data_IF_183033954906
#
_entry.id   IF_183033954906
#
_cell.length_a   1.000
_cell.length_b   1.000
_cell.length_c   1.000
_cell.angle_alpha   90.00
_cell.angle_beta   90.00
_cell.angle_gamma   90.00
#
_symmetry.space_group_name_H-M   'P 1'
#
loop_
_entity.id
_entity.type
_entity.pdbx_description
1 polymer ?
#
# COMPACT_ATOMS: atom_id res chain seq x y z
N UNK A 1 45.03 0.80 58.40
CA UNK A 1 44.17 -0.51 57.70
C UNK A 1 42.93 -0.29 58.01
N UNK A 2 42.02 -0.34 56.98
CA UNK A 2 40.45 0.02 56.99
C UNK A 2 39.82 -1.44 57.41
N UNK A 3 39.34 -2.15 57.91
CA UNK A 3 38.64 -3.26 58.21
C UNK A 3 37.76 -3.27 57.61
N UNK A 4 37.74 -3.63 56.38
CA UNK A 4 36.32 -4.35 55.91
C UNK A 4 35.38 -5.29 56.47
N UNK A 5 34.27 -4.84 56.96
CA UNK A 5 33.45 -6.00 57.99
C UNK A 5 32.60 -6.83 56.44
N UNK A 6 33.28 -8.02 56.65
CA UNK A 6 33.22 -8.77 55.71
C UNK A 6 31.61 -9.76 56.41
N UNK A 7 30.09 -9.15 57.02
CA UNK A 7 29.41 -9.05 57.52
C UNK A 7 28.41 -7.98 56.29
N UNK A 8 28.80 -7.17 55.81
CA UNK A 8 28.52 -6.22 54.38
C UNK A 8 28.21 -6.70 52.82
N UNK A 9 29.21 -7.49 53.06
CA UNK A 9 29.34 -8.14 51.66
C UNK A 9 27.87 -9.38 51.05
N UNK A 10 27.73 -9.95 52.54
CA UNK A 10 26.76 -10.92 52.13
C UNK A 10 25.54 -10.27 52.02
N UNK A 11 25.11 -9.17 52.75
CA UNK A 11 24.07 -8.32 52.44
C UNK A 11 23.95 -7.50 51.41
N UNK A 12 25.20 -7.27 50.57
CA UNK A 12 24.65 -6.34 49.54
C UNK A 12 24.70 -7.29 48.23
N UNK A 13 25.37 -8.78 48.35
CA UNK A 13 25.17 -9.61 47.19
C UNK A 13 23.78 -10.14 47.34
N UNK A 14 23.12 -10.44 48.39
CA UNK A 14 21.53 -10.69 48.49
C UNK A 14 20.71 -9.64 48.16
N UNK A 15 21.09 -8.40 48.42
CA UNK A 15 19.94 -7.61 47.66
C UNK A 15 19.77 -7.39 46.40
N UNK A 16 21.63 -7.24 45.69
CA UNK A 16 21.51 -7.66 44.31
C UNK A 16 20.76 -8.71 43.54
N UNK A 17 21.45 -10.05 44.24
CA UNK A 17 19.85 -11.03 44.13
C UNK A 17 18.59 -10.71 43.69
N UNK A 18 17.88 -10.17 45.06
CA UNK A 18 16.49 -9.86 45.14
C UNK A 18 16.03 -8.78 43.76
N UNK A 19 16.73 -7.94 43.83
CA UNK A 19 16.79 -7.11 42.31
C UNK A 19 16.54 -7.51 41.17
N UNK A 20 17.52 -8.65 40.90
CA UNK A 20 17.76 -9.49 39.53
C UNK A 20 16.51 -10.49 39.52
N UNK A 21 16.24 -10.69 40.45
CA UNK A 21 14.72 -12.00 40.84
C UNK A 21 13.66 -11.29 40.75
N UNK A 22 13.68 -9.30 41.30
CA UNK A 22 12.21 -9.19 40.79
C UNK A 22 12.00 -8.41 39.79
N UNK A 23 13.39 -8.32 38.86
CA UNK A 23 12.96 -8.02 37.80
C UNK A 23 12.72 -8.90 36.75
N UNK A 24 13.16 -10.17 37.20
CA UNK A 24 13.18 -11.21 36.46
C UNK A 24 11.11 -11.74 36.50
N UNK A 25 10.89 -11.62 37.71
CA UNK A 25 8.88 -11.57 37.78
C UNK A 25 8.28 -10.48 37.39
N UNK A 26 9.19 -9.43 36.94
CA UNK A 26 8.33 -8.08 36.39
C UNK A 26 8.10 -8.58 34.75
N UNK A 27 9.57 -9.43 33.88
CA UNK A 27 9.22 -9.50 32.62
C UNK A 27 8.70 -10.65 32.57
N UNK A 28 8.15 -11.81 33.23
CA UNK A 28 7.76 -12.82 33.53
C UNK A 28 6.19 -12.36 33.42
N UNK A 29 5.73 -11.62 34.20
CA UNK A 29 4.25 -10.85 34.56
C UNK A 29 3.86 -10.15 33.61
N UNK A 30 5.10 -9.64 33.13
CA UNK A 30 5.17 -8.82 31.30
C UNK A 30 4.46 -10.19 30.32
N UNK A 31 5.23 -11.04 30.32
CA UNK A 31 4.88 -11.80 29.16
C UNK A 31 3.97 -12.15 29.36
N UNK A 32 3.13 -12.85 30.69
CA UNK A 32 1.83 -13.32 31.10
C UNK A 32 0.87 -12.49 30.51
N UNK A 33 0.69 -11.59 30.92
CA UNK A 33 0.14 -9.87 30.25
C UNK A 33 -0.09 -10.32 28.82
N UNK A 34 0.77 -9.84 28.09
CA UNK A 34 0.74 -10.12 26.60
C UNK A 34 0.28 -11.33 26.13
N UNK A 35 0.33 -12.96 26.84
CA UNK A 35 0.50 -13.88 25.83
C UNK A 35 -1.03 -14.25 26.93
N UNK A 36 -1.25 -14.04 27.65
CA UNK A 36 -2.93 -14.68 28.51
C UNK A 36 -4.12 -13.48 28.35
N UNK A 37 -3.49 -12.27 28.77
CA UNK A 37 -4.58 -10.98 28.68
C UNK A 37 -4.73 -10.71 27.42
N UNK A 38 -4.27 -10.48 26.26
CA UNK A 38 -3.68 -9.59 25.30
C UNK A 38 -3.54 -10.96 23.82
N UNK A 39 -3.88 -12.45 24.12
CA UNK A 39 -3.16 -13.21 23.08
C UNK A 39 -4.26 -12.58 22.02
N UNK A 40 -5.66 -12.66 21.87
CA UNK A 40 -6.44 -12.53 21.18
C UNK A 40 -6.44 -11.37 19.93
N UNK A 41 -5.89 -10.05 20.54
CA UNK A 41 -5.35 -8.94 19.72
C UNK A 41 -4.11 -9.14 19.09
N UNK A 42 -3.17 -9.97 19.62
CA UNK A 42 -1.80 -10.43 19.21
C UNK A 42 -1.73 -11.46 17.84
N UNK A 43 -3.12 -12.48 18.18
CA UNK A 43 -3.32 -12.91 16.90
C UNK A 43 -3.62 -12.79 16.19
N UNK A 44 -4.54 -12.25 16.30
CA UNK A 44 -5.58 -11.01 15.03
C UNK A 44 -4.56 -10.34 14.15
N UNK A 45 -3.26 -9.83 15.31
CA UNK A 45 -2.59 -8.85 14.32
C UNK A 45 -1.84 -10.01 13.76
N UNK A 46 -1.30 -11.15 13.84
CA UNK A 46 -0.70 -11.79 13.75
C UNK A 46 -1.10 -12.50 11.80
N UNK A 47 -2.66 -12.80 12.72
CA UNK A 47 -3.21 -13.42 11.85
C UNK A 47 -3.22 -12.13 10.36
N UNK A 48 -3.57 -10.90 10.80
CA UNK A 48 -4.08 -9.79 9.63
C UNK A 48 -2.73 -9.50 9.07
N UNK A 49 -1.40 -9.39 9.29
CA UNK A 49 0.21 -10.20 9.22
C UNK A 49 0.34 -11.02 8.26
N UNK A 50 -0.21 -12.52 8.52
CA UNK A 50 0.59 -13.29 7.91
C UNK A 50 -0.72 -13.90 6.64
N UNK A 51 -1.74 -13.60 6.87
CA UNK A 51 -2.88 -13.81 5.97
C UNK A 51 -3.18 -12.82 5.00
N UNK A 52 -2.56 -12.91 3.86
CA UNK A 52 -2.81 -11.92 2.54
C UNK A 52 -4.57 -12.27 2.07
N UNK A 53 -5.59 -11.58 2.52
CA UNK A 53 -6.79 -12.43 1.92
C UNK A 53 -7.05 -11.31 0.82
N UNK A 54 -6.47 -12.14 0.09
CA UNK A 54 -6.93 -12.02 -1.71
C UNK A 54 -8.24 -11.33 -1.60
N UNK A 55 -9.20 -10.37 -1.06
CA UNK A 55 -10.31 -9.95 -1.52
C UNK A 55 -10.71 -9.77 -2.97
N UNK A 56 -11.09 -10.99 -3.79
CA UNK A 56 -11.74 -10.43 -4.89
C UNK A 56 -13.06 -9.81 -4.91
N UNK A 57 -12.49 -9.14 -5.44
CA UNK A 57 -13.83 -8.23 -5.72
C UNK A 57 -14.97 -8.85 -6.29
N UNK A 58 -16.08 -9.30 -5.80
CA UNK A 58 -17.66 -10.16 -6.31
C UNK A 58 -17.89 -8.81 -7.40
N UNK A 59 -18.18 -9.22 -8.60
CA UNK A 59 -18.95 -8.36 -9.43
C UNK A 59 -20.26 -7.95 -9.27
N UNK A 60 -20.36 -6.61 -9.12
CA UNK A 60 -21.90 -6.42 -9.17
C UNK A 60 -23.21 -7.06 -9.44
N UNK A 61 -24.47 -6.75 -8.64
CA UNK A 61 -25.48 -7.65 -9.58
C UNK A 61 -25.78 -6.72 -10.86
N UNK A 62 -26.64 -7.02 -11.80
CA UNK A 62 -26.74 -6.79 -13.29
C UNK A 62 -28.47 -5.77 -13.28
N UNK A 63 -28.51 -4.83 -13.73
CA UNK A 63 -29.63 -4.24 -13.89
C UNK A 63 -30.40 -4.48 -14.93
N UNK A 64 -31.78 -5.10 -14.59
CA UNK A 64 -32.29 -5.28 -15.78
C UNK A 64 -33.79 -4.06 -15.77
N UNK A 65 -34.66 -4.56 -17.01
CA UNK A 65 -35.77 -3.93 -17.33
C UNK A 65 -36.77 -5.00 -16.36
N UNK A 66 -38.07 -4.59 -16.59
CA UNK A 66 -39.41 -5.29 -16.79
C UNK A 66 -39.30 -6.48 -17.95
N UNK A 67 -38.98 -6.35 -18.47
CA UNK A 67 -38.69 -7.89 -19.40
C UNK A 67 -37.67 -8.33 -19.65
N UNK A 68 -36.89 -8.07 -18.60
CA UNK A 68 -35.31 -9.00 -18.14
C UNK A 68 -34.64 -8.25 -19.21
N UNK A 69 -34.43 -7.49 -20.74
CA UNK A 69 -33.19 -6.88 -21.07
C UNK A 69 -32.30 -6.28 -20.19
N UNK A 70 -31.11 -6.64 -20.20
CA UNK A 70 -30.04 -5.83 -19.25
C UNK A 70 -30.12 -4.01 -20.11
N UNK A 71 -30.14 -3.56 -18.64
CA UNK A 71 -29.74 -2.12 -18.78
C UNK A 71 -28.00 -1.84 -18.29
N UNK A 72 -27.78 -2.79 -17.41
CA UNK A 72 -26.15 -2.11 -17.10
C UNK A 72 -25.44 -4.05 -16.72
N UNK A 73 -24.56 -3.98 -17.11
CA UNK A 73 -24.12 -5.21 -17.01
C UNK A 73 -22.33 -5.24 -16.60
N UNK A 74 -21.82 -6.19 -16.13
CA UNK A 74 -20.16 -5.97 -15.67
C UNK A 74 -19.32 -7.23 -17.15
N UNK A 75 -18.19 -6.33 -17.40
CA UNK A 75 -17.52 -6.92 -18.19
C UNK A 75 -16.38 -7.32 -17.29
N UNK A 76 -16.10 -8.28 -17.29
CA UNK A 76 -15.18 -8.86 -16.62
C UNK A 76 -13.41 -8.50 -17.57
N UNK A 77 -12.81 -8.85 -16.85
CA UNK A 77 -11.33 -8.57 -17.67
C UNK A 77 -10.26 -8.85 -16.44
N UNK A 78 -8.83 -9.23 -17.06
CA UNK A 78 -7.90 -9.88 -16.67
C UNK A 78 -7.04 -8.44 -15.97
N UNK A 79 -6.59 -8.47 -15.19
CA UNK A 79 -6.10 -7.10 -14.45
C UNK A 79 -4.54 -7.59 -13.89
N UNK A 80 -3.21 -7.19 -13.83
CA UNK A 80 -1.98 -7.57 -13.03
C UNK A 80 -2.52 -7.05 -11.39
N UNK A 81 -2.35 -7.92 -10.84
CA UNK A 81 -2.76 -7.55 -9.26
C UNK A 81 -0.95 -7.59 -8.26
N UNK A 82 -0.75 -6.74 -7.50
CA UNK A 82 0.35 -6.55 -6.93
C UNK A 82 0.14 -6.69 -5.25
N UNK A 83 1.07 -7.52 -4.93
CA UNK A 83 1.01 -7.57 -3.20
C UNK A 83 2.23 -7.41 -2.55
N UNK A 84 2.49 -6.54 -1.98
CA UNK A 84 3.18 -6.13 -1.36
C UNK A 84 3.45 -6.55 -0.05
N UNK A 85 5.26 -7.34 0.15
CA UNK A 85 5.56 -7.59 0.84
C UNK A 85 6.92 -6.14 1.94
N UNK A 86 6.81 -6.34 3.07
CA UNK A 86 7.45 -5.52 4.01
C UNK A 86 8.46 -5.54 4.01
N UNK A 87 9.34 -6.62 2.54
CA UNK A 87 10.88 -5.95 2.91
C UNK A 87 11.04 -5.52 1.43
N UNK A 88 10.31 -5.30 1.04
CA UNK A 88 10.25 -4.50 -0.63
C UNK A 88 10.55 -3.25 -0.54
N UNK A 89 12.05 -2.84 -0.75
CA UNK A 89 12.05 -1.11 -1.18
C UNK A 89 11.48 -0.64 -2.21
N UNK A 90 11.56 0.95 -2.48
CA UNK A 90 10.88 1.68 -3.81
C UNK A 90 12.04 1.19 -4.58
N UNK A 91 13.67 0.88 -4.31
CA UNK A 91 14.24 0.81 -5.55
C UNK A 91 14.25 -1.30 -6.28
N UNK A 92 13.29 -2.00 -5.63
CA UNK A 92 12.63 -3.17 -5.67
C UNK A 92 11.51 -2.89 -6.90
N UNK A 93 10.86 -1.92 -6.25
CA UNK A 93 9.36 -1.46 -7.28
C UNK A 93 9.72 -0.47 -8.48
N UNK A 94 10.94 -0.11 -8.79
CA UNK A 94 11.49 0.60 -9.58
C UNK A 94 11.72 -0.93 -10.49
N UNK A 95 12.74 -1.44 -9.72
CA UNK A 95 12.87 -2.95 -10.84
C UNK A 95 11.62 -3.34 -11.47
N UNK A 96 10.81 -3.81 -10.29
CA UNK A 96 9.50 -4.51 -11.16
C UNK A 96 8.58 -3.81 -11.73
N UNK A 97 8.62 -2.60 -11.64
CA UNK A 97 8.00 -1.35 -12.34
C UNK A 97 8.66 -1.76 -13.85
N UNK A 98 9.81 -1.79 -13.90
CA UNK A 98 10.59 -1.82 -15.58
C UNK A 98 10.45 -3.25 -16.33
N UNK A 99 10.36 -4.46 -14.83
CA UNK A 99 9.96 -5.61 -15.31
C UNK A 99 8.92 -6.19 -15.94
N UNK A 100 7.85 -5.46 -15.38
CA UNK A 100 6.51 -5.57 -15.58
C UNK A 100 6.09 -4.99 -16.96
N UNK A 101 6.64 -3.70 -17.26
CA UNK A 101 6.11 -3.21 -18.39
C UNK A 101 6.90 -3.92 -19.79
N UNK A 102 7.90 -4.84 -20.00
CA UNK A 102 8.67 -5.88 -21.06
C UNK A 102 7.19 -6.55 -21.07
N UNK A 103 6.23 -6.67 -20.37
CA UNK A 103 4.81 -7.65 -20.22
C UNK A 103 3.48 -7.09 -20.56
N UNK A 104 3.70 -5.81 -19.93
CA UNK A 104 2.47 -5.33 -20.10
C UNK A 104 2.11 -3.96 -21.04
N UNK A 105 1.04 -3.27 -21.37
CA UNK A 105 1.28 -2.01 -22.60
C UNK A 105 0.18 -0.92 -21.34
N UNK A 106 0.73 0.21 -21.65
CA UNK A 106 0.00 1.29 -20.75
C UNK A 106 -0.01 2.09 -22.03
N UNK A 107 -0.68 2.99 -22.09
CA UNK A 107 -1.01 3.75 -23.02
C UNK A 107 -1.05 5.13 -22.35
N UNK A 108 -0.17 6.08 -22.77
CA UNK A 108 -0.10 7.33 -22.28
C UNK A 108 -0.30 8.23 -21.18
N UNK A 109 0.39 7.15 -20.19
CA UNK A 109 -0.25 7.74 -18.91
C UNK A 109 0.15 9.99 -18.48
N UNK A 110 -1.22 10.40 -17.61
CA UNK A 110 -0.92 11.23 -17.22
C UNK A 110 0.35 11.29 -15.85
N UNK A 111 1.18 11.68 -15.93
CA UNK A 111 1.99 11.92 -14.65
C UNK A 111 1.93 13.23 -13.97
N UNK A 112 2.19 13.38 -12.81
CA UNK A 112 2.82 14.17 -12.12
C UNK A 112 4.03 14.65 -11.62
N UNK A 113 4.59 15.64 -11.72
CA UNK A 113 5.69 15.59 -11.47
C UNK A 113 6.37 15.51 -9.99
N UNK A 114 5.24 14.72 -8.91
CA UNK A 114 5.69 14.35 -7.62
C UNK A 114 6.32 12.90 -8.03
N UNK A 115 5.24 12.09 -8.98
CA UNK A 115 5.55 10.85 -9.61
C UNK A 115 6.81 10.72 -9.85
N UNK A 116 7.11 11.56 -11.03
CA UNK A 116 8.63 11.56 -11.32
C UNK A 116 9.84 11.71 -10.27
N UNK A 117 9.37 12.36 -9.31
CA UNK A 117 10.38 12.45 -8.15
C UNK A 117 10.41 11.53 -7.30
N UNK A 118 9.33 11.05 -7.09
CA UNK A 118 9.25 9.65 -6.26
C UNK A 118 10.25 8.59 -6.70
N UNK A 119 9.76 8.41 -8.25
CA UNK A 119 10.74 7.86 -9.14
C UNK A 119 12.51 7.53 -9.31
N UNK A 120 12.62 9.20 -8.87
CA UNK A 120 14.01 9.48 -9.31
C UNK A 120 14.71 9.09 -7.46
N UNK A 121 13.85 9.27 -6.53
CA UNK A 121 14.32 9.56 -5.30
C UNK A 121 14.41 7.99 -4.72
N UNK A 122 14.00 7.02 -5.55
CA UNK A 122 13.93 5.51 -5.18
C UNK A 122 15.03 4.80 -4.96
N UNK A 123 15.90 5.56 -6.16
CA UNK A 123 17.64 5.00 -5.34
C UNK A 123 18.05 5.71 -4.40
N UNK A 124 18.33 4.45 -3.25
CA UNK A 124 18.89 5.06 -1.97
C UNK A 124 19.86 6.12 -2.08
N UNK A 125 20.97 5.66 -2.67
CA UNK A 125 21.58 6.48 -2.99
C UNK A 125 21.76 7.85 -4.04
N UNK A 126 20.83 7.92 -4.42
CA UNK A 126 20.42 8.82 -5.37
C UNK A 126 19.66 9.61 -4.40
N UNK A 127 19.08 9.28 -3.35
CA UNK A 127 18.17 9.80 -2.24
C UNK A 127 19.02 10.85 -1.43
N UNK A 128 20.29 9.97 -1.58
CA UNK A 128 21.21 10.38 -0.14
C UNK A 128 21.69 11.12 -0.85
N UNK A 129 22.35 11.08 -1.56
CA UNK A 129 22.85 12.39 -2.70
C UNK A 129 22.43 13.56 -2.48
N UNK A 130 20.83 13.54 -2.75
CA UNK A 130 20.19 14.48 -3.10
C UNK A 130 19.69 15.01 -1.71
N UNK A 131 19.47 14.39 -0.82
CA UNK A 131 19.44 15.05 0.92
C UNK A 131 21.01 15.93 0.85
N UNK A 132 22.20 15.16 1.16
CA UNK A 132 23.49 15.56 1.04
C UNK A 132 23.22 16.82 0.49
N UNK A 133 22.92 17.27 -0.53
CA UNK A 133 22.49 18.48 -1.49
C UNK A 133 22.00 19.42 -1.17
N UNK A 134 21.07 19.43 -0.63
CA UNK A 134 20.33 20.34 -0.05
C UNK A 134 20.44 21.81 0.86
N UNK A 135 19.99 22.70 0.83
CA UNK A 135 20.29 23.98 1.63
C UNK A 135 20.31 23.41 3.08
N UNK A 136 21.50 23.85 4.31
CA UNK A 136 21.23 23.95 5.56
C UNK A 136 19.53 23.67 6.14
N UNK A 137 18.96 24.92 5.45
CA UNK A 137 17.87 25.17 6.14
C UNK A 137 16.51 23.96 5.65
N UNK A 138 16.74 23.28 4.87
CA UNK A 138 15.95 22.38 4.19
C UNK A 138 16.55 21.06 4.85
N UNK A 139 17.75 20.56 5.61
CA UNK A 139 18.24 19.31 6.41
C UNK A 139 18.17 20.30 8.08
N UNK A 140 17.71 20.80 8.65
CA UNK A 140 18.20 21.32 9.90
C UNK A 140 16.93 22.00 9.82
N UNK A 141 16.51 22.07 11.59
CA UNK A 141 15.63 23.29 12.26
C UNK A 141 15.79 24.22 12.95
N UNK A 142 15.73 25.07 12.94
CA UNK A 142 16.10 26.40 14.06
C UNK A 142 17.16 26.30 15.44
N UNK A 143 16.61 25.07 15.73
CA UNK A 143 17.36 24.52 16.84
C UNK A 143 18.90 23.59 16.17
N UNK A 144 19.15 23.80 15.05
CA UNK A 144 20.31 22.40 14.41
C UNK A 144 20.42 21.43 14.76
N UNK A 145 18.95 20.78 14.63
CA UNK A 145 18.82 19.16 14.98
C UNK A 145 18.17 18.87 13.45
N UNK A 146 18.76 17.68 12.87
CA UNK A 146 17.97 16.98 11.55
C UNK A 146 16.74 17.06 11.76
N UNK A 147 15.73 17.90 10.30
CA UNK A 147 14.49 17.66 9.92
C UNK A 147 14.18 16.22 10.55
N UNK A 148 12.97 15.63 10.41
CA UNK A 148 12.28 14.51 10.20
C UNK A 148 12.40 13.37 8.51
N UNK A 149 12.97 12.43 8.70
CA UNK A 149 12.59 11.80 7.51
C UNK A 149 11.79 12.01 6.62
N UNK A 150 10.78 12.02 6.88
CA UNK A 150 9.37 13.07 5.54
C UNK A 150 9.36 14.09 5.82
N UNK A 151 10.19 14.81 6.56
CA UNK A 151 10.45 16.35 5.66
C UNK A 151 11.54 16.50 4.81
N UNK A 152 12.55 15.76 5.13
CA UNK A 152 13.85 15.01 4.31
C UNK A 152 13.20 15.15 2.50
N UNK A 153 12.72 13.52 3.13
CA UNK A 153 12.28 13.43 1.85
C UNK A 153 11.45 14.45 1.40
N UNK A 154 9.99 14.92 1.45
CA UNK A 154 9.74 16.39 0.53
C UNK A 154 10.63 17.53 -0.01
N UNK A 155 11.54 17.69 1.07
CA UNK A 155 12.43 18.50 0.74
C UNK A 155 13.13 17.98 -0.68
N UNK A 156 13.69 17.32 -0.35
CA UNK A 156 14.23 16.69 -1.44
C UNK A 156 13.47 16.35 -3.09
N UNK A 157 11.99 15.66 -2.70
CA UNK A 157 11.32 15.88 -4.03
C UNK A 157 11.10 17.10 -4.68
N UNK A 158 10.91 18.20 -3.45
CA UNK A 158 10.67 19.93 -4.46
C UNK A 158 11.92 19.98 -5.29
N UNK A 159 13.02 19.60 -4.54
CA UNK A 159 14.35 20.14 -5.07
C UNK A 159 14.51 19.23 -6.31
N UNK A 160 13.72 18.20 -6.76
CA UNK A 160 14.06 17.88 -8.08
C UNK A 160 12.83 17.88 -8.39
N UNK A 161 11.56 18.22 -8.03
CA UNK A 161 10.42 18.88 -9.23
C UNK A 161 11.01 20.38 -9.67
N UNK A 162 11.58 21.10 -8.96
CA UNK A 162 12.24 22.42 -9.42
C UNK A 162 13.75 22.29 -10.55
N UNK A 163 14.18 20.67 -10.70
CA UNK A 163 15.08 20.58 -11.70
C UNK A 163 14.75 19.99 -13.19
N UNK A 164 12.98 20.17 -13.12
CA UNK A 164 12.72 19.76 -14.41
C UNK A 164 13.31 18.54 -15.04
N UNK A 165 13.06 17.33 -14.63
CA UNK A 165 13.21 16.30 -14.59
C UNK A 165 12.50 15.55 -16.77
N UNK A 166 13.53 15.39 -17.55
CA UNK A 166 12.57 14.99 -18.58
C UNK A 166 12.86 13.50 -18.95
N UNK A 167 12.11 12.79 -19.14
CA UNK A 167 11.83 10.84 -19.22
C UNK A 167 11.14 10.74 -20.55
N UNK A 168 11.88 9.96 -20.82
CA UNK A 168 11.21 8.93 -22.24
C UNK A 168 10.22 8.31 -22.04
N UNK A 169 9.43 8.10 -23.35
CA UNK A 169 7.93 7.37 -22.93
C UNK A 169 7.99 5.94 -22.70
N UNK A 170 9.13 5.53 -23.14
CA UNK A 170 8.69 4.37 -22.13
C UNK A 170 9.30 4.15 -20.72
N UNK A 171 9.96 5.21 -19.87
CA UNK A 171 10.38 5.65 -18.81
C UNK A 171 9.16 6.21 -18.02
N UNK A 172 8.54 7.31 -18.58
CA UNK A 172 6.87 7.42 -18.39
C UNK A 172 6.34 6.79 -18.16
N UNK A 173 5.62 5.50 -18.54
CA UNK A 173 5.35 4.07 -18.93
C UNK A 173 5.74 3.61 -17.15
N UNK A 174 7.10 3.67 -16.85
CA UNK A 174 7.38 2.86 -15.69
C UNK A 174 7.18 3.36 -14.75
N UNK A 175 7.91 4.66 -15.05
CA UNK A 175 6.91 5.91 -13.50
C UNK A 175 5.66 5.21 -13.10
N UNK A 176 4.58 5.42 -14.20
CA UNK A 176 3.26 5.19 -14.06
C UNK A 176 3.22 3.99 -13.24
N UNK A 177 3.03 2.79 -13.80
CA UNK A 177 3.40 1.74 -12.79
C UNK A 177 4.51 1.97 -11.62
N UNK A 178 5.19 2.50 -11.61
CA UNK A 178 6.30 2.24 -10.31
C UNK A 178 5.13 3.19 -9.47
N UNK A 179 4.47 4.03 -9.63
CA UNK A 179 3.75 4.91 -8.65
C UNK A 179 2.41 4.32 -8.06
N UNK A 180 1.68 3.34 -9.06
CA UNK A 180 0.86 1.82 -8.54
C UNK A 180 1.59 1.51 -7.74
N UNK A 181 2.73 0.87 -8.00
CA UNK A 181 3.23 -0.04 -7.22
C UNK A 181 3.65 0.45 -5.67
N UNK A 182 3.99 1.75 -5.89
CA UNK A 182 4.47 2.25 -4.38
C UNK A 182 3.33 2.72 -3.78
N UNK A 183 2.11 2.84 -4.11
CA UNK A 183 1.17 3.39 -3.45
C UNK A 183 0.26 2.23 -2.53
N UNK A 184 0.45 0.47 -3.10
CA UNK A 184 -0.07 0.01 -2.13
C UNK A 184 0.78 -0.61 -0.85
N UNK A 185 0.32 -0.31 0.30
CA UNK A 185 0.72 -0.41 1.72
C UNK A 185 1.21 -1.88 1.72
N UNK A 186 1.87 -1.77 2.47
CA UNK A 186 2.64 -2.72 3.13
C UNK A 186 1.50 -4.15 3.31
N UNK A 187 1.82 -5.57 3.16
CA UNK A 187 0.88 -6.15 2.82
C UNK A 187 -0.29 -6.61 2.46
N UNK A 188 -1.06 -5.02 1.82
CA UNK A 188 -1.56 -5.09 0.72
C UNK A 188 -1.73 -5.39 -0.17
N UNK A 189 -2.65 -6.09 -1.35
CA UNK A 189 -3.12 -6.17 -2.45
C UNK A 189 -3.58 -4.71 -3.11
N UNK A 190 -3.47 -4.98 -4.56
CA UNK A 190 -3.70 -3.66 -5.46
C UNK A 190 -3.33 -3.92 -6.38
N UNK A 191 -4.59 -3.49 -7.43
CA UNK A 191 -4.66 -3.81 -9.31
C UNK A 191 -3.91 -2.88 -9.59
N UNK A 192 -3.05 -3.24 -10.32
CA UNK A 192 -2.18 -2.08 -11.55
C UNK A 192 -3.06 -2.03 -12.83
N UNK A 193 -3.03 -0.70 -13.20
CA UNK A 193 -4.07 -0.25 -14.25
C UNK A 193 -2.87 -0.34 -15.06
N UNK A 194 -3.41 -1.55 -16.31
CA UNK A 194 -2.73 -1.28 -17.77
C UNK A 194 -3.92 -1.56 -18.78
N UNK A 195 -3.14 -1.54 -20.10
CA UNK A 195 -4.05 -1.22 -21.09
C UNK A 195 -4.73 -3.10 -20.61
N UNK A 196 -5.53 -3.74 -20.97
CA UNK A 196 -6.49 -5.04 -20.93
C UNK A 196 -5.34 -5.87 -21.51
N UNK A 197 -5.48 -7.03 -20.50
CA UNK A 197 -4.26 -8.32 -20.91
C UNK A 197 -4.92 -9.20 -22.20
N UNK A 198 -3.86 -9.53 -22.69
CA UNK A 198 -4.30 -10.75 -23.88
C UNK A 198 -3.97 -11.77 -23.26
N UNK A 199 -4.86 -12.82 -23.48
CA UNK A 199 -4.12 -14.07 -23.09
C UNK A 199 -2.83 -14.95 -23.27
N UNK A 200 -2.49 -14.45 -23.88
CA UNK A 200 -0.86 -14.77 -23.99
C UNK A 200 0.08 -13.89 -23.37
N UNK A 201 -0.72 -13.09 -22.98
CA UNK A 201 0.39 -11.85 -21.70
C UNK A 201 0.70 -12.22 -20.21
N UNK A 202 -0.87 -12.57 -20.18
CA UNK A 202 -1.45 -13.52 -18.97
C UNK A 202 -0.75 -14.70 -18.86
N UNK A 203 -0.67 -15.69 -19.63
CA UNK A 203 0.00 -16.45 -19.48
C UNK A 203 1.62 -16.30 -19.56
N UNK A 204 2.48 -15.20 -19.75
CA UNK A 204 3.41 -14.68 -19.59
C UNK A 204 4.09 -14.62 -18.52
N UNK A 205 2.98 -13.50 -17.92
CA UNK A 205 3.18 -13.22 -16.57
C UNK A 205 3.22 -14.09 -15.53
N UNK A 206 2.02 -15.09 -15.48
CA UNK A 206 2.21 -16.01 -14.82
C UNK A 206 3.35 -17.08 -14.94
N UNK A 207 4.01 -17.37 -15.95
CA UNK A 207 5.35 -18.22 -15.68
C UNK A 207 6.60 -16.74 -15.57
N UNK A 208 6.45 -15.96 -15.32
CA UNK A 208 7.28 -14.92 -15.30
C UNK A 208 7.32 -14.42 -13.31
N UNK A 209 6.29 -15.22 -12.69
CA UNK A 209 6.67 -15.09 -11.40
C UNK A 209 7.51 -14.93 -10.24
N UNK A 210 8.36 -15.83 -10.69
CA UNK A 210 10.19 -15.62 -9.96
C UNK A 210 11.07 -14.23 -10.29
N UNK A 211 10.88 -13.73 -11.87
CA UNK A 211 10.92 -12.76 -11.88
C UNK A 211 10.70 -11.22 -11.02
N UNK A 212 8.84 -11.28 -11.33
CA UNK A 212 8.15 -10.49 -10.92
C UNK A 212 7.52 -10.90 -9.21
N UNK A 213 8.23 -10.64 -8.46
CA UNK A 213 7.61 -10.89 -7.23
C UNK A 213 6.93 -9.79 -6.32
N UNK A 214 6.07 -10.58 -5.97
CA UNK A 214 4.37 -9.79 -5.38
C UNK A 214 3.47 -9.49 -6.51
N UNK A 215 3.80 -9.95 -8.02
CA UNK A 215 2.69 -9.79 -9.22
C UNK A 215 2.00 -11.25 -9.23
N UNK A 216 0.54 -10.89 -9.45
CA UNK A 216 0.01 -11.97 -10.07
C UNK A 216 -1.05 -11.49 -11.02
N UNK A 217 -1.65 -12.48 -11.34
CA UNK A 217 -3.20 -11.85 -12.21
C UNK A 217 -4.53 -12.18 -11.56
N UNK A 218 -5.05 -11.18 -11.53
CA UNK A 218 -6.52 -11.56 -11.04
C UNK A 218 -7.53 -11.14 -12.28
N UNK A 219 -8.64 -10.86 -11.27
CA UNK A 219 -9.87 -10.68 -12.44
C UNK A 219 -10.76 -9.46 -11.73
N UNK A 220 -10.66 -8.43 -12.14
CA UNK A 220 -11.56 -7.26 -12.14
C UNK A 220 -12.61 -7.28 -12.90
N UNK A 221 -13.46 -5.96 -12.69
CA UNK A 221 -14.96 -6.00 -13.80
C UNK A 221 -15.05 -4.46 -14.15
N UNK A 222 -15.26 -4.19 -15.38
CA UNK A 222 -15.85 -2.67 -15.44
C UNK A 222 -17.74 -2.76 -15.53
N UNK A 223 -18.23 -1.59 -15.50
CA UNK A 223 -19.49 -1.82 -15.23
C UNK A 223 -19.82 -0.66 -16.78
N UNK A 224 -20.59 -1.42 -17.38
CA UNK A 224 -21.10 -0.75 -18.50
C UNK A 224 -22.09 -0.57 -18.30
N UNK A 225 -22.95 0.35 -18.53
CA UNK A 225 -24.48 0.95 -18.99
C UNK A 225 -24.81 0.33 -20.48
N UNK A 226 -25.77 0.05 -20.93
CA UNK A 226 -26.20 -0.41 -22.25
C UNK A 226 -26.73 0.90 -22.54
N UNK A 227 -27.84 0.89 -22.22
CA UNK A 227 -28.72 1.99 -22.75
C UNK A 227 -28.26 3.67 -22.10
N UNK A 228 -27.61 4.47 -22.69
CA UNK A 228 -27.09 5.73 -22.51
C UNK A 228 -28.06 6.71 -21.90
N UNK A 229 -29.57 6.53 -22.51
CA UNK A 229 -30.59 7.48 -22.33
C UNK A 229 -31.28 7.18 -20.43
N UNK A 230 -30.74 6.49 -20.07
CA UNK A 230 -30.85 5.79 -18.55
C UNK A 230 -29.73 6.07 -17.48
N UNK A 231 -29.06 6.98 -17.97
CA UNK A 231 -27.62 6.94 -17.66
C UNK A 231 -27.60 7.92 -16.21
N UNK A 232 -28.36 8.73 -16.13
CA UNK A 232 -29.04 9.60 -15.12
C UNK A 232 -30.24 9.15 -14.27
N UNK A 233 -30.39 7.56 -14.63
CA UNK A 233 -31.44 7.03 -13.43
C UNK A 233 -30.52 5.97 -12.62
N UNK A 234 -29.93 5.34 -13.50
CA UNK A 234 -29.14 4.61 -12.67
C UNK A 234 -27.71 4.89 -12.14
N UNK A 235 -27.13 6.17 -12.48
CA UNK A 235 -25.81 6.58 -11.69
C UNK A 235 -24.90 5.95 -12.12
N UNK A 236 -23.62 6.16 -11.26
CA UNK A 236 -22.39 6.00 -11.23
C UNK A 236 -21.99 4.90 -10.14
N UNK A 237 -21.17 4.08 -10.52
CA UNK A 237 -20.27 3.61 -9.29
C UNK A 237 -18.47 3.78 -9.34
N UNK A 238 -17.68 3.96 -8.51
CA UNK A 238 -16.28 4.55 -8.03
C UNK A 238 -15.05 3.76 -9.04
N UNK A 239 -14.55 4.56 -9.34
CA UNK A 239 -13.53 3.53 -10.30
C UNK A 239 -13.06 2.98 -9.22
N UNK A 240 -12.09 1.96 -9.62
CA UNK A 240 -11.08 1.38 -8.93
C UNK A 240 -9.67 1.98 -8.16
N UNK A 241 -9.70 3.39 -8.89
CA UNK A 241 -8.15 4.57 -8.22
C UNK A 241 -9.07 4.80 -7.00
N UNK A 242 -10.61 5.82 -7.30
CA UNK A 242 -11.27 6.13 -6.22
C UNK A 242 -11.66 5.71 -5.14
N UNK A 243 -11.54 4.22 -5.23
CA UNK A 243 -12.00 3.47 -3.99
C UNK A 243 -13.70 3.99 -3.37
N UNK A 244 -13.81 4.15 -2.35
CA UNK A 244 -14.69 4.26 -1.37
C UNK A 244 -15.03 5.61 -1.48
N UNK A 245 -16.01 6.43 -1.44
CA UNK A 245 -15.77 7.92 -1.23
C UNK A 245 -15.63 8.87 0.57
N UNK A 246 -14.63 9.40 0.49
CA UNK A 246 -14.11 9.99 1.18
C UNK A 246 -14.86 10.44 2.45
N UNK A 247 -16.59 10.58 1.68
CA UNK A 247 -17.58 11.31 2.79
C UNK A 247 -17.97 10.16 3.63
N UNK A 248 -18.36 8.78 2.95
CA UNK A 248 -18.53 7.61 3.70
C UNK A 248 -18.06 6.47 3.77
N UNK A 249 -16.50 6.69 4.07
CA UNK A 249 -15.70 5.47 4.19
C UNK A 249 -15.71 4.91 5.49
N UNK A 250 -15.71 5.58 6.76
CA UNK A 250 -16.21 5.40 7.88
C UNK A 250 -17.48 4.21 8.14
N UNK A 251 -18.35 4.63 7.35
CA UNK A 251 -19.66 3.79 7.41
C UNK A 251 -19.43 2.51 6.40
N UNK A 252 -18.23 2.26 5.38
CA UNK A 252 -18.59 1.65 4.36
C UNK A 252 -17.71 0.63 4.90
N UNK A 253 -16.40 0.91 5.86
CA UNK A 253 -15.88 0.02 6.90
C UNK A 253 -16.21 -0.65 8.06
N UNK A 254 -17.20 0.23 8.42
CA UNK A 254 -18.08 -0.93 9.50
C UNK A 254 -18.76 -1.89 9.01
N UNK A 255 -19.19 -1.50 7.83
CA UNK A 255 -20.03 -2.72 6.72
C UNK A 255 -18.98 -3.59 6.20
N UNK A 256 -17.90 -3.72 6.19
CA UNK A 256 -16.65 -4.54 5.72
C UNK A 256 -15.87 -4.52 4.60
N UNK A 257 -16.56 -3.59 4.17
CA UNK A 257 -15.81 -3.00 2.89
C UNK A 257 -14.68 -2.39 3.03
N UNK A 258 -13.70 -2.83 1.69
CA UNK A 258 -12.68 -2.27 1.55
C UNK A 258 -12.03 -0.87 1.38
N UNK A 259 -10.80 -0.08 1.42
CA UNK A 259 -11.02 1.26 0.68
C UNK A 259 -10.95 1.03 -0.65
N UNK A 260 -10.28 0.29 -0.90
CA UNK A 260 -10.36 0.37 -2.38
C UNK A 260 -11.59 -0.32 -3.24
N UNK A 261 -12.49 -0.83 -2.40
CA UNK A 261 -13.92 -1.29 -3.29
C UNK A 261 -14.30 -0.34 -3.51
N UNK A 262 -15.29 -0.66 -4.97
CA UNK A 262 -16.17 0.39 -5.67
C UNK A 262 -17.33 -0.01 -5.35
N UNK A 263 -17.90 1.14 -4.83
CA UNK A 263 -19.63 1.33 -4.48
C UNK A 263 -20.27 2.40 -5.59
N UNK A 264 -21.95 2.20 -5.28
CA UNK A 264 -22.40 3.16 -5.94
C UNK A 264 -22.46 4.69 -5.59
N UNK A 265 -22.21 5.52 -6.24
CA UNK A 265 -21.89 7.01 -5.87
C UNK A 265 -23.35 7.81 -5.88
N UNK A 266 -24.27 7.22 -6.82
CA UNK A 266 -25.37 8.03 -7.20
C UNK A 266 -26.34 7.52 -7.86
N UNK A 267 -27.84 7.79 -7.52
CA UNK A 267 -29.19 6.86 -8.03
C UNK A 267 -28.69 5.53 -7.17
N UNK A 268 -29.62 4.72 -8.47
CA UNK A 268 -29.75 3.80 -8.09
C UNK A 268 -28.65 2.60 -8.05
N UNK A 269 -27.74 2.88 -8.69
CA UNK A 269 -26.50 2.08 -8.20
C UNK A 269 -26.53 2.45 -6.04
N UNK A 270 -26.35 3.92 -5.86
CA UNK A 270 -25.81 4.11 -4.40
C UNK A 270 -27.19 3.58 -3.83
N UNK A 271 -28.66 3.58 -3.97
CA UNK A 271 -29.46 2.88 -3.53
C UNK A 271 -29.73 1.61 -3.22
N UNK A 272 -29.15 0.79 -4.38
CA UNK A 272 -29.20 -0.60 -4.04
C UNK A 272 -27.41 -1.20 -3.71
N UNK A 273 -26.54 -0.51 -3.28
CA UNK A 273 -25.64 -0.66 -2.71
C UNK A 273 -25.57 -1.78 -1.71
N UNK A 274 -26.20 -2.32 -0.69
CA UNK A 274 -26.49 -3.20 0.07
C UNK A 274 -27.05 -4.44 0.02
#
# INVERSE_FOLDING_TARGET
MRKFNSHSIPIRLNLLFAIVILLFLAIIGRLLYMQVLHKDFYENKLASASQTRVTMGSARGEIYDATGKPLVQNTVKQVVSFTRSNKMTAADLKDISKKLLTYVTVTSPELTDRQMADYYLADAEVYKKTVEALPKDKRYDSDGNQLSESELYNNAAESIISSQLDYSEDEKKAIYIFSQLNAVENFATGNIQTDPLSDTQVAVIASASKELPGISISTSWDRKVLETSLSSIVGSVSSEKSGLPAEEVDAYLKKGYSLNDRVGTSYLEKQYEE
#
